data_IF_707978894097
#
_entry.id   IF_707978894097
#
_cell.length_a   1.000
_cell.length_b   1.000
_cell.length_c   1.000
_cell.angle_alpha   90.00
_cell.angle_beta   90.00
_cell.angle_gamma   90.00
#
_symmetry.space_group_name_H-M   'P 1'
#
loop_
_entity.id
_entity.type
_entity.pdbx_description
1 polymer ?
#
# COMPACT_ATOMS: atom_id res chain seq x y z
N UNK A 1 -6.16 -15.20 -10.95
CA UNK A 1 -5.54 -13.75 -10.66
C UNK A 1 -4.52 -13.68 -12.11
N UNK A 2 -5.05 -12.40 -12.94
CA UNK A 2 -3.96 -12.62 -13.72
C UNK A 2 -3.04 -11.49 -13.74
N UNK A 3 -1.55 -11.63 -13.77
CA UNK A 3 -0.28 -11.18 -13.82
C UNK A 3 -0.41 -10.37 -14.89
N UNK A 4 0.30 -9.08 -14.76
CA UNK A 4 0.29 -8.19 -16.06
C UNK A 4 1.55 -7.20 -15.81
N UNK A 5 2.41 -6.96 -16.81
CA UNK A 5 3.43 -5.99 -16.71
C UNK A 5 3.09 -4.69 -15.97
N UNK A 6 3.73 -4.42 -14.60
CA UNK A 6 3.66 -3.06 -14.21
C UNK A 6 3.24 -2.05 -14.80
N UNK A 7 4.00 -1.94 -16.58
CA UNK A 7 3.71 -0.52 -17.76
C UNK A 7 2.62 -0.60 -17.96
N UNK A 8 1.22 -2.35 -17.49
CA UNK A 8 -0.10 -2.53 -18.25
C UNK A 8 -0.78 -1.63 -17.57
N UNK A 9 -0.44 -1.38 -16.29
CA UNK A 9 -1.58 -0.69 -15.40
C UNK A 9 -2.07 0.89 -15.73
N UNK A 10 -2.93 1.30 -16.41
CA UNK A 10 -3.10 2.34 -16.81
C UNK A 10 -3.62 3.20 -15.44
N UNK A 11 -3.09 4.24 -15.42
CA UNK A 11 -3.12 5.50 -14.22
C UNK A 11 -4.03 6.66 -14.59
N UNK A 12 -4.76 7.32 -14.23
CA UNK A 12 -5.45 8.75 -14.53
C UNK A 12 -3.90 9.91 -14.52
N UNK A 13 -4.59 10.81 -15.06
CA UNK A 13 -3.23 11.79 -14.38
C UNK A 13 -3.04 12.33 -13.00
N UNK A 14 -4.03 12.09 -12.26
CA UNK A 14 -4.29 12.42 -10.70
C UNK A 14 -3.48 11.22 -10.25
N UNK A 15 -3.52 10.11 -10.66
CA UNK A 15 -2.44 8.64 -10.31
C UNK A 15 -1.22 8.63 -9.91
N UNK A 16 -1.22 7.86 -8.91
CA UNK A 16 0.73 7.46 -8.60
C UNK A 16 0.35 5.71 -8.17
N UNK A 17 0.70 5.13 -8.42
CA UNK A 17 1.07 3.87 -7.92
C UNK A 17 2.04 3.84 -6.58
N UNK A 18 1.81 3.27 -5.22
CA UNK A 18 1.87 3.43 -4.39
C UNK A 18 2.63 2.16 -3.86
N UNK A 19 4.02 2.36 -2.93
CA UNK A 19 5.06 1.16 -2.45
C UNK A 19 4.64 0.57 -1.69
N UNK A 20 4.95 -1.00 -1.81
CA UNK A 20 4.32 -1.95 -0.68
C UNK A 20 3.34 -3.24 -1.25
N UNK A 21 3.49 -3.26 -2.14
CA UNK A 21 3.15 -4.31 -2.98
C UNK A 21 4.14 -5.58 -3.67
N UNK A 22 3.63 -6.99 -3.62
CA UNK A 22 4.37 -7.74 -4.53
C UNK A 22 4.48 -8.30 -5.83
N UNK A 23 5.57 -8.16 -6.18
CA UNK A 23 6.27 -8.25 -7.86
C UNK A 23 6.37 -9.60 -7.92
N UNK A 24 6.38 -9.96 -9.42
CA UNK A 24 7.14 -11.19 -10.07
C UNK A 24 7.98 -10.50 -10.80
N UNK A 25 9.83 -11.08 -10.75
CA UNK A 25 10.52 -10.65 -11.69
C UNK A 25 11.48 -11.92 -12.21
N UNK A 26 11.08 -11.93 -13.27
CA UNK A 26 11.78 -13.86 -13.61
C UNK A 26 11.51 -14.77 -13.30
N UNK A 27 10.55 -14.99 -12.48
CA UNK A 27 9.52 -16.17 -11.44
C UNK A 27 10.28 -15.89 -10.43
N UNK A 28 10.50 -14.79 -9.56
CA UNK A 28 11.16 -14.65 -8.16
C UNK A 28 9.92 -13.54 -7.97
N UNK A 29 9.43 -14.16 -6.36
CA UNK A 29 8.66 -12.87 -5.93
C UNK A 29 9.78 -11.39 -5.05
N UNK A 30 9.41 -10.98 -5.52
CA UNK A 30 10.15 -8.77 -5.05
C UNK A 30 9.18 -8.51 -4.07
N UNK A 31 9.58 -7.54 -3.42
CA UNK A 31 8.96 -6.18 -3.35
C UNK A 31 8.91 -5.22 -3.50
N UNK A 32 7.93 -4.65 -4.46
CA UNK A 32 8.13 -3.11 -4.71
C UNK A 32 7.99 -1.83 -3.54
N UNK A 33 9.58 -0.74 -3.57
CA UNK A 33 9.39 -0.31 -2.49
C UNK A 33 9.58 1.28 -3.41
N UNK A 34 9.76 1.32 -4.23
CA UNK A 34 9.24 2.68 -5.11
C UNK A 34 8.77 2.15 -6.27
N UNK A 35 7.54 2.73 -7.20
CA UNK A 35 7.57 3.06 -7.98
C UNK A 35 8.02 4.55 -8.96
N UNK A 36 8.98 4.55 -9.89
CA UNK A 36 9.06 5.82 -10.56
C UNK A 36 8.17 5.88 -11.79
N UNK A 37 8.79 6.86 -12.64
CA UNK A 37 8.02 6.98 -13.72
C UNK A 37 7.70 5.59 -15.02
N UNK A 38 9.05 5.59 -15.36
CA UNK A 38 9.48 4.19 -16.08
C UNK A 38 10.02 3.06 -15.45
N UNK A 39 10.24 3.00 -14.17
CA UNK A 39 11.09 2.14 -13.52
C UNK A 39 10.30 1.60 -12.08
N UNK A 40 10.96 0.61 -11.26
CA UNK A 40 10.65 0.92 -9.81
C UNK A 40 11.84 -0.34 -9.12
N UNK A 41 11.42 0.42 -7.64
CA UNK A 41 12.54 -0.19 -7.14
C UNK A 41 11.74 -1.46 -6.21
N UNK A 42 12.40 -2.40 -6.47
CA UNK A 42 11.60 -3.75 -5.66
C UNK A 42 13.28 -4.47 -4.62
N UNK A 43 12.66 -5.10 -3.88
CA UNK A 43 13.86 -5.44 -3.06
C UNK A 43 13.89 -6.96 -3.27
N UNK A 44 15.08 -7.80 -2.77
CA UNK A 44 15.02 -9.52 -3.45
C UNK A 44 15.06 -9.70 -1.97
N UNK A 45 14.48 -11.53 -1.81
CA UNK A 45 14.28 -11.87 -0.43
C UNK A 45 15.94 -12.49 0.46
N UNK A 46 17.04 -11.55 -0.55
CA UNK A 46 18.17 -11.18 0.02
C UNK A 46 18.28 -9.73 0.76
N UNK A 47 17.38 -9.21 1.05
CA UNK A 47 17.39 -7.28 1.22
C UNK A 47 18.14 -6.39 0.39
N UNK A 48 18.23 -6.87 -0.90
CA UNK A 48 19.04 -6.05 -1.77
C UNK A 48 17.88 -5.31 -2.80
N UNK A 49 18.01 -4.05 -2.80
CA UNK A 49 17.67 -3.27 -3.68
C UNK A 49 17.88 -2.65 -5.00
N UNK A 50 17.13 -2.92 -6.10
CA UNK A 50 17.31 -2.94 -7.34
C UNK A 50 16.18 -2.36 -8.12
N UNK A 51 16.50 -1.81 -8.83
CA UNK A 51 15.78 -0.61 -9.67
C UNK A 51 15.72 -1.98 -11.04
N UNK A 52 14.28 -1.51 -11.69
CA UNK A 52 14.14 -2.65 -12.80
C UNK A 52 12.81 -1.46 -13.32
N UNK A 53 12.95 -2.23 -15.24
CA UNK A 53 12.13 -1.26 -16.36
C UNK A 53 10.42 -2.06 -15.33
N UNK A 54 9.34 -0.97 -15.75
CA UNK A 54 7.90 -1.60 -15.39
C UNK A 54 7.68 -2.36 -16.39
N UNK A 55 8.02 -2.69 -17.52
CA UNK A 55 8.06 -3.71 -18.64
C UNK A 55 7.93 -5.29 -17.84
N UNK A 56 9.54 -5.48 -17.23
CA UNK A 56 9.82 -6.45 -17.07
C UNK A 56 9.19 -6.73 -15.52
N UNK A 57 8.35 -6.69 -14.94
CA UNK A 57 8.00 -6.98 -13.13
C UNK A 57 6.47 -7.42 -13.76
N UNK A 58 6.11 -8.05 -13.18
CA UNK A 58 5.14 -8.93 -13.26
C UNK A 58 4.45 -8.73 -11.81
N UNK A 59 3.05 -8.10 -12.07
CA UNK A 59 2.05 -7.37 -10.89
C UNK A 59 0.91 -8.24 -10.73
N UNK A 60 0.04 -8.55 -10.14
CA UNK A 60 -1.18 -8.61 -9.82
C UNK A 60 -1.96 -7.23 -9.73
N UNK A 61 -2.88 -7.00 -10.93
CA UNK A 61 -3.67 -6.19 -11.30
C UNK A 61 -4.21 -5.55 -9.86
N UNK A 62 -4.85 -6.34 -9.46
CA UNK A 62 -5.64 -5.86 -8.35
C UNK A 62 -5.56 -5.81 -7.25
N UNK A 63 -3.95 -6.32 -6.74
CA UNK A 63 -3.20 -6.13 -5.52
C UNK A 63 -2.26 -4.55 -5.82
N UNK A 64 -2.25 -4.15 -6.41
CA UNK A 64 -1.36 -2.70 -6.78
C UNK A 64 -2.18 -1.50 -6.34
N UNK A 65 -1.72 -1.11 -5.05
CA UNK A 65 -2.40 -0.03 -4.38
C UNK A 65 -2.31 1.58 -5.45
N UNK A 66 -2.88 2.19 -6.10
CA UNK A 66 -2.97 3.47 -6.44
C UNK A 66 -3.81 4.23 -5.60
N UNK A 67 -2.87 5.07 -5.94
CA UNK A 67 -3.51 6.44 -5.06
C UNK A 67 -3.54 7.81 -5.41
N UNK A 68 -4.71 8.87 -5.93
CA UNK A 68 -5.06 9.48 -6.43
C UNK A 68 -4.43 10.86 -5.70
N UNK A 69 -3.57 11.74 -6.48
CA UNK A 69 -2.84 13.17 -5.99
C UNK A 69 -4.49 13.99 -5.48
N UNK A 70 -4.51 13.90 -4.02
CA UNK A 70 -5.34 15.30 -3.90
C UNK A 70 -4.93 17.00 -4.07
N UNK A 71 -5.62 17.52 -5.06
CA UNK A 71 -4.69 18.79 -5.71
C UNK A 71 -5.32 20.04 -4.41
N UNK A 72 -5.91 19.46 -2.78
CA UNK A 72 -6.23 20.60 -2.12
C UNK A 72 -6.64 19.80 -0.68
N UNK A 73 -5.31 18.90 -0.37
CA UNK A 73 -5.54 19.10 1.13
C UNK A 73 -4.11 19.24 1.91
N UNK A 74 -3.89 19.66 3.39
CA UNK A 74 -2.89 19.43 3.99
C UNK A 74 -2.16 18.02 4.51
N UNK A 75 -0.80 17.59 4.35
CA UNK A 75 0.05 16.75 3.98
C UNK A 75 -0.14 16.22 5.63
N UNK A 76 -1.60 14.98 5.32
CA UNK A 76 -1.65 14.30 6.71
C UNK A 76 -2.83 13.93 7.20
N UNK A 77 -4.03 13.47 6.13
CA UNK A 77 -5.41 12.89 6.26
C UNK A 77 -5.68 11.67 6.26
N UNK A 78 -5.48 10.94 5.61
CA UNK A 78 -5.25 9.43 5.40
C UNK A 78 -5.49 8.12 5.77
N UNK A 79 -4.42 8.70 7.08
CA UNK A 79 -3.70 7.34 7.91
C UNK A 79 -5.12 7.19 9.06
N UNK A 80 -6.25 7.40 8.78
CA UNK A 80 -7.56 6.34 9.26
C UNK A 80 -7.95 5.32 8.78
N UNK A 81 -7.20 3.85 8.65
CA UNK A 81 -7.75 2.73 8.20
C UNK A 81 -6.88 1.91 9.00
N UNK A 82 -6.90 1.47 9.74
CA UNK A 82 -6.78 0.78 10.48
C UNK A 82 -7.23 0.50 12.18
N UNK A 83 -8.32 0.10 11.79
CA UNK A 83 -9.51 -0.73 13.37
C UNK A 83 -8.88 -1.47 13.94
N UNK A 84 -8.27 -0.40 15.22
CA UNK A 84 -8.25 -1.25 16.12
C UNK A 84 -9.58 -1.12 17.27
N UNK A 85 -10.18 -2.62 17.64
CA UNK A 85 -11.29 -2.27 18.16
C UNK A 85 -11.41 -2.07 19.47
N UNK A 86 -11.81 -0.96 20.03
CA UNK A 86 -11.52 -0.25 21.29
C UNK A 86 -11.93 -1.26 22.38
N UNK A 87 -11.62 -1.17 23.67
CA UNK A 87 -12.14 -2.02 24.88
C UNK A 87 -13.08 -1.32 25.25
N UNK A 88 -14.87 -1.73 24.98
CA UNK A 88 -16.03 -1.03 25.99
C UNK A 88 -15.68 -0.80 27.05
N UNK A 89 -16.01 0.21 27.12
CA UNK A 89 -16.42 0.64 28.71
C UNK A 89 -17.78 0.52 28.99
N UNK A 90 -17.16 -0.48 30.30
CA UNK A 90 -18.40 -1.46 31.29
C UNK A 90 -18.39 -0.92 32.26
N UNK A 91 -19.61 -0.17 33.08
CA UNK A 91 -20.09 0.50 34.00
C UNK A 91 -19.28 1.20 34.86
N UNK A 92 -19.89 2.40 34.87
CA UNK A 92 -20.09 3.10 35.78
C UNK A 92 -21.49 3.41 36.50
N UNK A 93 -21.49 2.94 37.76
CA UNK A 93 -22.62 2.70 38.25
C UNK A 93 -22.35 2.76 39.74
N UNK A 94 -22.31 3.99 40.37
CA UNK A 94 -22.01 4.72 41.37
C UNK A 94 -23.63 4.10 42.20
N UNK A 95 -22.86 3.96 43.47
CA UNK A 95 -24.38 4.25 44.83
C UNK A 95 -23.21 4.47 46.01
N UNK A 96 -23.40 5.34 46.24
CA UNK A 96 -23.34 5.39 47.78
C UNK A 96 -24.62 5.39 48.90
N UNK A 97 -24.29 4.65 49.46
CA UNK A 97 -25.32 4.65 51.10
C UNK A 97 -24.56 4.38 52.33
N UNK A 98 -24.78 4.82 53.30
CA UNK A 98 -24.49 4.97 54.33
C UNK A 98 -24.88 3.43 55.49
N UNK A 99 -23.92 3.42 56.99
CA UNK A 99 -24.09 2.37 57.50
C UNK A 99 -22.66 2.75 58.49
#
# INVERSE_FOLDING_TARGET
>A
MARVPLSKIELDEDEMIVEGFEGELEGIRVWVTAVLERTCVYETPDLERRLVSKSKILVDKDAVPIRRRKLGGPPGADSKGRGKPGPKPGKAAAEADSG
#
